data_IF_392857911815
#
_entry.id   IF_392857911815
#
_cell.length_a   1.000
_cell.length_b   1.000
_cell.length_c   1.000
_cell.angle_alpha   90.00
_cell.angle_beta   90.00
_cell.angle_gamma   90.00
#
_symmetry.space_group_name_H-M   'P 1'
#
loop_
_entity.id
_entity.type
_entity.pdbx_description
1 polymer ?
#
# COMPACT_ATOMS: atom_id res chain seq x y z
N UNK A 1 -9.89 -15.51 -19.54
CA UNK A 1 -9.81 -14.92 -18.51
C UNK A 1 -10.84 -13.51 -17.90
N UNK A 2 -12.00 -13.41 -19.25
CA UNK A 2 -12.62 -12.19 -19.05
C UNK A 2 -13.57 -12.83 -17.83
N UNK A 3 -13.95 -14.06 -17.53
CA UNK A 3 -15.04 -14.95 -16.68
C UNK A 3 -14.56 -14.70 -15.06
N UNK A 4 -13.22 -14.64 -14.66
CA UNK A 4 -12.61 -14.64 -13.70
C UNK A 4 -12.74 -13.51 -13.16
N UNK A 5 -12.84 -12.68 -14.25
CA UNK A 5 -12.56 -10.98 -13.80
C UNK A 5 -13.82 -10.70 -13.36
N UNK A 6 -15.09 -11.06 -14.12
CA UNK A 6 -16.26 -10.87 -13.79
C UNK A 6 -16.79 -11.01 -12.44
N UNK A 7 -16.26 -12.21 -12.42
CA UNK A 7 -17.06 -13.22 -10.87
C UNK A 7 -16.13 -12.34 -9.88
N UNK A 8 -15.16 -11.96 -10.16
CA UNK A 8 -13.95 -11.01 -9.04
C UNK A 8 -15.09 -9.68 -8.95
N UNK A 9 -15.37 -9.21 -9.79
CA UNK A 9 -15.78 -7.97 -9.82
C UNK A 9 -17.10 -7.83 -8.96
N UNK A 10 -18.11 -9.06 -9.37
CA UNK A 10 -19.30 -8.84 -9.11
C UNK A 10 -18.85 -9.85 -7.38
N UNK A 11 -18.03 -10.36 -6.61
CA UNK A 11 -17.62 -10.63 -5.54
C UNK A 11 -17.03 -9.21 -4.60
N UNK A 12 -17.05 -8.34 -5.41
CA UNK A 12 -16.04 -7.34 -4.81
C UNK A 12 -16.99 -6.22 -4.54
N UNK A 13 -18.40 -6.25 -5.11
CA UNK A 13 -19.26 -5.10 -5.03
C UNK A 13 -20.16 -5.89 -4.10
N UNK A 14 -20.45 -7.56 -3.38
CA UNK A 14 -20.98 -8.51 -2.62
C UNK A 14 -22.53 -9.14 -3.60
N UNK A 15 -22.36 -8.86 -5.03
CA UNK A 15 -23.15 -9.06 -5.70
C UNK A 15 -23.70 -11.21 -5.56
N UNK A 16 -24.30 -11.93 -5.59
CA UNK A 16 -24.67 -12.74 -5.44
C UNK A 16 -23.72 -13.47 -6.84
N UNK A 17 -23.26 -14.06 -6.80
CA UNK A 17 -22.59 -15.36 -7.66
C UNK A 17 -23.57 -16.34 -8.36
N UNK A 18 -24.57 -16.64 -9.49
CA UNK A 18 -25.02 -17.16 -9.99
C UNK A 18 -24.51 -18.38 -10.18
N UNK A 19 -25.03 -19.92 -9.64
CA UNK A 19 -25.05 -20.92 -9.94
C UNK A 19 -23.90 -21.36 -10.96
N UNK A 20 -24.35 -21.21 -12.38
CA UNK A 20 -23.67 -21.24 -13.50
C UNK A 20 -22.06 -20.46 -13.81
N UNK A 21 -21.89 -19.65 -13.43
CA UNK A 21 -20.97 -18.69 -12.41
C UNK A 21 -19.99 -19.05 -12.21
N UNK A 22 -20.45 -19.97 -11.22
CA UNK A 22 -19.93 -20.31 -9.74
C UNK A 22 -18.79 -21.74 -10.98
N UNK A 23 -19.76 -22.48 -11.01
CA UNK A 23 -19.02 -23.96 -11.98
C UNK A 23 -18.20 -23.06 -13.25
N UNK A 24 -18.95 -22.51 -13.95
CA UNK A 24 -17.86 -22.46 -15.15
C UNK A 24 -16.15 -21.31 -14.51
N UNK A 25 -16.19 -20.63 -13.11
CA UNK A 25 -15.84 -20.30 -12.73
C UNK A 25 -14.32 -21.33 -12.13
N UNK A 26 -14.75 -22.58 -11.04
CA UNK A 26 -14.37 -23.32 -10.27
C UNK A 26 -13.34 -24.10 -12.20
N UNK A 27 -13.79 -24.62 -12.78
CA UNK A 27 -13.36 -25.15 -14.20
C UNK A 27 -12.12 -24.00 -14.71
N UNK A 28 -12.71 -22.83 -15.25
CA UNK A 28 -11.47 -22.18 -15.27
C UNK A 28 -10.62 -21.88 -14.51
N UNK A 29 -10.49 -22.06 -13.11
CA UNK A 29 -9.55 -22.16 -11.93
C UNK A 29 -8.86 -23.61 -12.45
N UNK A 30 -9.76 -24.88 -12.19
CA UNK A 30 -8.65 -26.29 -12.73
C UNK A 30 -8.37 -26.72 -14.14
N UNK A 31 -8.49 -25.79 -15.13
CA UNK A 31 -7.40 -25.73 -16.64
C UNK A 31 -6.44 -24.97 -15.74
N UNK A 32 -6.44 -23.63 -15.40
CA UNK A 32 -5.55 -22.55 -15.15
C UNK A 32 -4.23 -23.63 -14.14
N UNK A 33 -4.76 -24.18 -13.14
CA UNK A 33 -4.12 -24.96 -12.36
C UNK A 33 -3.14 -26.13 -12.99
N UNK A 34 -4.15 -26.84 -13.81
CA UNK A 34 -3.31 -27.65 -14.84
C UNK A 34 -2.30 -27.20 -15.66
N UNK A 35 -2.44 -26.40 -16.31
CA UNK A 35 -1.53 -25.32 -16.81
C UNK A 35 -0.27 -24.90 -16.59
N UNK A 36 -0.76 -24.47 -14.96
CA UNK A 36 0.72 -24.26 -14.06
C UNK A 36 1.63 -25.38 -14.03
N UNK A 37 0.86 -26.23 -14.01
CA UNK A 37 1.16 -27.91 -13.91
C UNK A 37 2.55 -27.85 -14.99
N UNK A 38 1.96 -28.23 -15.94
CA UNK A 38 2.30 -28.38 -17.29
C UNK A 38 3.36 -27.61 -17.68
N UNK A 39 3.87 -26.30 -17.38
CA UNK A 39 4.61 -25.52 -17.35
C UNK A 39 5.78 -25.83 -16.24
N UNK A 40 5.81 -26.58 -15.35
CA UNK A 40 6.25 -27.19 -14.14
C UNK A 40 5.93 -26.18 -12.83
N UNK A 41 4.81 -24.88 -13.21
CA UNK A 41 4.42 -24.22 -12.02
C UNK A 41 3.96 -24.50 -10.90
N UNK A 42 3.89 -24.59 -9.69
CA UNK A 42 2.82 -25.07 -8.28
C UNK A 42 2.43 -23.60 -7.72
N UNK A 43 1.09 -23.95 -7.27
CA UNK A 43 0.80 -22.77 -6.93
C UNK A 43 0.35 -23.39 -5.22
N UNK A 44 1.73 -22.24 -4.52
CA UNK A 44 2.03 -22.86 -3.20
C UNK A 44 1.42 -21.89 -2.50
N UNK A 45 0.62 -21.80 -1.28
CA UNK A 45 0.05 -20.78 -0.70
C UNK A 45 -1.16 -19.59 -1.44
N UNK A 46 -1.86 -20.20 -1.39
CA UNK A 46 -2.96 -18.84 -1.32
C UNK A 46 -3.82 -18.94 0.10
N UNK A 47 -3.29 -18.64 1.11
CA UNK A 47 -3.69 -18.23 1.98
C UNK A 47 -3.82 -16.54 1.37
N UNK A 48 -4.96 -16.51 1.81
CA UNK A 48 -5.87 -14.98 1.77
C UNK A 48 -4.67 -14.07 2.35
N UNK A 49 -4.20 -13.64 1.75
CA UNK A 49 -3.64 -12.25 2.80
C UNK A 49 -4.59 -11.39 3.17
N UNK A 50 -5.06 -11.89 4.50
CA UNK A 50 -5.67 -10.60 5.16
C UNK A 50 -4.64 -10.21 5.78
N UNK A 51 -3.83 -9.17 5.21
CA UNK A 51 -2.93 -8.17 5.69
C UNK A 51 -3.95 -7.60 6.60
N UNK A 52 -4.34 -7.62 8.22
CA UNK A 52 -5.04 -7.13 9.35
C UNK A 52 -4.38 -5.95 9.39
N UNK A 53 -5.25 -5.06 9.34
CA UNK A 53 -4.80 -3.53 9.29
C UNK A 53 -4.41 -2.90 10.36
N UNK A 54 -3.47 -2.33 10.16
CA UNK A 54 -2.43 -2.12 11.06
C UNK A 54 -2.75 -1.59 12.78
N UNK A 55 -2.70 -1.59 13.95
CA UNK A 55 -3.48 -1.45 15.35
C UNK A 55 -3.27 -0.17 15.10
N UNK A 56 -4.51 0.13 15.59
CA UNK A 56 -5.27 1.86 15.41
C UNK A 56 -4.17 2.88 16.02
N UNK A 57 -3.23 2.19 17.34
CA UNK A 57 -2.52 2.96 17.56
C UNK A 57 -1.26 3.07 16.77
N UNK A 58 -1.04 2.09 15.59
CA UNK A 58 0.02 2.24 14.49
C UNK A 58 -0.60 3.16 13.27
N UNK A 59 -1.64 3.68 13.09
CA UNK A 59 -2.16 4.13 12.05
C UNK A 59 -2.25 5.82 12.85
N UNK A 60 -2.47 5.53 14.17
CA UNK A 60 -2.48 6.96 14.41
C UNK A 60 -0.98 7.60 14.45
N UNK A 61 0.09 7.18 14.76
CA UNK A 61 1.51 7.45 14.76
C UNK A 61 1.60 7.44 13.21
N UNK A 62 1.66 7.06 12.16
CA UNK A 62 1.52 6.47 10.65
C UNK A 62 0.60 8.38 10.31
N UNK A 63 -0.51 8.42 10.46
CA UNK A 63 -1.36 9.13 10.41
C UNK A 63 -0.17 10.90 10.82
N UNK A 64 0.09 10.84 12.08
CA UNK A 64 0.86 11.42 12.46
C UNK A 64 2.26 12.05 11.46
N UNK A 65 2.79 11.35 11.41
CA UNK A 65 4.41 10.65 10.94
C UNK A 65 3.55 11.49 9.28
N UNK A 66 3.17 11.75 8.24
CA UNK A 66 2.44 11.58 7.18
C UNK A 66 2.15 13.56 7.64
N UNK A 67 1.31 13.97 8.25
CA UNK A 67 1.64 15.19 9.14
C UNK A 67 2.68 16.10 9.29
N UNK A 68 3.75 15.40 9.92
CA UNK A 68 4.97 16.13 9.86
C UNK A 68 5.45 15.81 9.16
N UNK A 69 5.46 15.36 7.96
CA UNK A 69 6.09 15.11 6.33
C UNK A 69 5.83 16.20 5.72
N UNK A 70 4.12 16.51 5.73
CA UNK A 70 3.63 17.34 4.28
C UNK A 70 4.20 18.82 5.35
N UNK A 71 4.08 19.18 6.43
CA UNK A 71 4.53 20.66 7.22
C UNK A 71 5.88 20.78 6.92
N UNK A 72 6.86 19.94 6.88
CA UNK A 72 8.61 19.56 6.36
C UNK A 72 8.51 20.37 4.85
N UNK A 73 7.58 19.52 4.00
CA UNK A 73 8.07 19.99 3.04
C UNK A 73 7.43 21.06 2.50
N UNK A 74 6.50 21.24 3.00
CA UNK A 74 6.09 23.17 3.09
C UNK A 74 6.80 23.77 3.82
N UNK A 75 7.27 23.68 4.69
CA UNK A 75 8.61 24.67 5.21
C UNK A 75 9.90 24.79 4.49
N UNK A 76 10.42 23.42 3.65
CA UNK A 76 11.17 23.31 2.79
C UNK A 76 10.90 24.19 1.30
N UNK A 77 9.48 24.13 1.35
CA UNK A 77 9.34 24.65 -0.17
C UNK A 77 9.08 26.39 0.03
N UNK A 78 9.09 26.62 0.99
CA UNK A 78 8.77 28.23 1.93
C UNK A 78 10.32 28.74 2.22
N UNK A 79 11.04 27.87 2.63
CA UNK A 79 12.61 28.02 2.80
C UNK A 79 13.36 28.32 2.14
N UNK A 80 13.52 27.75 1.13
CA UNK A 80 14.31 27.39 -0.31
C UNK A 80 13.52 28.17 -1.51
N UNK A 81 12.61 28.79 -1.56
CA UNK A 81 11.91 29.53 -2.01
C UNK A 81 11.52 28.82 -3.83
N UNK A 82 11.01 27.73 -3.13
CA UNK A 82 10.28 26.64 -4.42
C UNK A 82 8.81 27.15 -4.69
N UNK A 83 8.35 28.31 -3.77
CA UNK A 83 7.28 28.65 -3.88
C UNK A 83 6.64 28.71 -5.53
N UNK A 84 7.46 30.18 -6.30
CA UNK A 84 7.19 30.39 -7.38
C UNK A 84 7.30 29.55 -8.24
N UNK A 85 7.87 28.27 -8.00
CA UNK A 85 8.24 27.08 -9.16
C UNK A 85 6.94 26.09 -8.77
N UNK A 86 6.65 26.24 -7.87
CA UNK A 86 5.15 25.15 -7.76
C UNK A 86 3.89 26.05 -8.16
N UNK A 87 3.94 27.29 -8.11
CA UNK A 87 2.83 28.02 -8.70
C UNK A 87 3.07 28.02 -9.82
N UNK A 88 4.28 27.87 -11.10
CA UNK A 88 4.42 27.88 -11.75
C UNK A 88 3.78 26.72 -12.60
N UNK A 89 4.35 25.69 -11.93
CA UNK A 89 4.11 24.53 -12.25
C UNK A 89 2.66 24.28 -12.16
N UNK A 90 1.50 24.35 -11.40
CA UNK A 90 -0.01 24.54 -11.46
C UNK A 90 -0.64 25.35 -12.59
N UNK A 91 0.04 26.31 -13.02
CA UNK A 91 -0.27 27.54 -14.12
C UNK A 91 -0.17 26.54 -15.53
N UNK A 92 1.31 25.96 -15.13
CA UNK A 92 1.45 25.10 -16.82
C UNK A 92 0.23 24.06 -16.71
N UNK A 93 -0.33 23.01 -15.40
CA UNK A 93 -1.17 21.84 -15.94
C UNK A 93 -2.74 22.56 -16.02
N UNK A 94 -3.03 24.02 -15.76
CA UNK A 94 -4.09 24.20 -15.59
C UNK A 94 -4.42 24.92 -16.87
N UNK A 95 -2.88 25.44 -18.07
CA UNK A 95 -3.20 25.83 -19.20
C UNK A 95 -3.02 24.67 -19.76
N UNK A 96 -2.89 23.17 -19.31
CA UNK A 96 -2.70 21.64 -20.57
C UNK A 96 -1.74 21.87 -21.03
N UNK A 97 -0.47 22.28 -20.42
CA UNK A 97 0.90 22.01 -21.19
C UNK A 97 0.87 20.19 -21.26
N UNK A 98 1.90 19.72 -21.78
CA UNK A 98 2.04 18.47 -22.05
C UNK A 98 2.57 17.81 -21.11
N UNK A 99 2.47 16.78 -20.90
CA UNK A 99 2.73 15.77 -19.63
C UNK A 99 3.98 15.74 -19.50
N UNK A 100 5.07 15.80 -20.75
CA UNK A 100 6.38 15.55 -21.14
C UNK A 100 7.26 16.79 -20.04
N UNK A 101 6.74 18.22 -20.25
CA UNK A 101 6.80 19.54 -19.98
C UNK A 101 6.61 19.42 -17.77
N UNK A 102 5.21 18.84 -17.96
CA UNK A 102 5.04 18.66 -16.61
C UNK A 102 5.58 18.09 -15.37
N UNK A 103 6.25 16.90 -15.98
CA UNK A 103 7.13 15.94 -15.50
C UNK A 103 8.18 16.19 -15.19
N UNK A 104 8.87 16.95 -16.33
CA UNK A 104 10.14 17.49 -16.52
C UNK A 104 10.13 18.48 -14.72
N UNK A 105 9.50 19.38 -14.81
CA UNK A 105 9.02 20.67 -13.99
C UNK A 105 9.03 19.92 -12.60
N UNK A 106 8.11 18.61 -12.46
CA UNK A 106 7.57 17.56 -10.99
C UNK A 106 8.81 17.36 -10.58
N UNK A 107 9.77 16.85 -11.52
CA UNK A 107 10.93 16.08 -11.55
C UNK A 107 12.34 16.82 -10.72
N UNK A 108 12.47 18.40 -11.33
CA UNK A 108 12.75 19.48 -10.54
C UNK A 108 12.88 19.87 -9.87
N UNK A 109 11.33 20.22 -9.43
CA UNK A 109 10.61 20.58 -7.65
C UNK A 109 11.22 19.73 -6.75
N UNK A 110 10.86 17.77 -7.05
CA UNK A 110 10.86 16.75 -5.94
C UNK A 110 12.67 17.31 -6.02
N UNK A 111 13.52 16.81 -6.97
CA UNK A 111 14.85 17.00 -6.63
C UNK A 111 15.19 18.11 -5.12
N UNK A 112 14.54 19.36 -5.67
CA UNK A 112 15.37 20.30 -4.97
C UNK A 112 14.96 20.43 -3.59
N UNK A 113 13.20 19.69 -3.50
CA UNK A 113 12.80 19.07 -2.08
C UNK A 113 13.64 18.35 -1.43
N UNK A 114 13.97 17.38 -2.12
CA UNK A 114 14.57 15.80 -1.76
C UNK A 114 15.95 16.75 -1.28
N UNK A 115 16.63 17.44 -2.07
CA UNK A 115 18.05 17.80 -1.26
C UNK A 115 18.33 18.86 -0.41
N UNK A 116 16.97 19.43 0.37
CA UNK A 116 16.53 20.51 1.26
C UNK A 116 16.17 19.47 2.43
N UNK A 117 15.83 18.36 2.40
CA UNK A 117 15.31 17.11 3.54
C UNK A 117 16.19 16.66 4.25
N UNK A 118 16.02 16.65 5.54
CA UNK A 118 16.86 16.21 5.82
C UNK A 118 16.26 14.46 6.40
N UNK A 119 17.26 14.05 5.14
CA UNK A 119 17.04 12.64 5.29
C UNK A 119 17.35 11.49 6.09
N UNK A 120 18.21 11.97 6.84
CA UNK A 120 18.58 11.24 8.24
C UNK A 120 17.36 11.07 9.47
N UNK A 121 16.87 12.26 9.61
CA UNK A 121 15.75 12.38 10.69
C UNK A 121 14.93 11.35 10.44
N UNK A 122 14.61 12.05 9.20
CA UNK A 122 13.11 10.97 8.32
C UNK A 122 13.28 9.33 8.49
N UNK A 123 14.97 9.08 8.13
CA UNK A 123 15.05 7.79 7.97
C UNK A 123 15.02 6.72 9.49
N UNK A 124 14.93 7.69 10.51
CA UNK A 124 15.39 6.99 11.96
C UNK A 124 13.69 7.07 12.71
N UNK A 125 12.76 8.11 12.55
CA UNK A 125 11.62 8.00 12.41
C UNK A 125 10.94 6.73 11.75
N UNK A 126 11.34 6.59 10.95
CA UNK A 126 11.02 5.00 9.89
C UNK A 126 11.19 4.16 10.33
N UNK A 127 12.54 3.87 10.54
CA UNK A 127 13.06 3.02 11.60
C UNK A 127 12.21 2.80 12.79
N UNK A 128 12.36 3.34 13.64
CA UNK A 128 11.37 2.88 14.82
C UNK A 128 10.00 2.92 14.53
N UNK A 129 9.32 3.10 13.94
CA UNK A 129 8.19 2.84 13.62
C UNK A 129 8.52 0.81 12.93
N UNK A 130 8.57 0.49 11.89
CA UNK A 130 9.26 -0.35 11.73
C UNK A 130 10.18 -1.70 13.01
N UNK A 131 10.14 -1.22 13.64
CA UNK A 131 10.73 -1.84 15.37
C UNK A 131 9.41 -1.76 15.62
N UNK A 132 8.51 -0.95 16.29
CA UNK A 132 7.50 -1.05 16.91
C UNK A 132 6.77 -1.89 15.81
N UNK A 133 6.30 -1.84 14.84
CA UNK A 133 5.93 -2.52 14.04
C UNK A 133 5.82 -4.25 14.10
N UNK A 134 7.39 -4.70 14.27
CA UNK A 134 8.04 -5.93 14.66
C UNK A 134 7.47 -6.25 15.86
N UNK A 135 7.78 -5.13 16.86
CA UNK A 135 7.19 -5.72 18.81
C UNK A 135 5.99 -5.90 18.36
N UNK A 136 4.93 -5.46 17.63
CA UNK A 136 3.45 -5.46 18.02
C UNK A 136 3.01 -6.60 17.48
N UNK A 137 4.10 -7.61 16.13
CA UNK A 137 3.51 -9.02 15.64
C UNK A 137 4.19 -9.73 16.66
N UNK A 138 4.88 -9.66 18.12
CA UNK A 138 5.23 -10.94 19.30
C UNK A 138 4.08 -10.52 20.12
N UNK A 139 3.43 -10.02 20.39
CA UNK A 139 2.50 -9.98 21.25
C UNK A 139 1.02 -11.11 21.03
N UNK A 140 1.10 -12.32 19.97
CA UNK A 140 -0.09 -13.34 19.74
C UNK A 140 0.98 -14.48 20.35
N UNK A 141 1.04 -14.99 21.15
CA UNK A 141 1.49 -15.79 21.62
C UNK A 141 2.22 -16.11 23.36
N UNK A 142 1.00 -15.85 24.35
CA UNK A 142 1.29 -17.08 25.57
C UNK A 142 -0.04 -16.54 26.35
N UNK A 143 -1.16 -17.14 25.98
CA UNK A 143 -1.85 -17.32 27.00
C UNK A 143 -2.83 -19.28 26.73
N UNK A 144 -1.45 -20.15 26.90
CA UNK A 144 -1.87 -21.46 27.50
C UNK A 144 -1.48 -21.84 28.30
N UNK A 145 -2.27 -22.60 29.54
CA UNK A 145 -1.82 -22.95 30.73
C UNK A 145 -2.35 -21.63 31.85
N UNK A 146 -3.04 -22.07 32.76
CA UNK A 146 -3.53 -23.75 33.17
C UNK A 146 -4.59 -23.83 34.03
N UNK A 147 -5.90 -25.00 33.74
CA UNK A 147 -6.97 -24.87 34.84
C UNK A 147 -7.39 -26.12 34.79
N UNK A 148 -6.95 -26.86 35.30
CA UNK A 148 -6.53 -28.44 36.03
C UNK A 148 -8.22 -29.17 35.99
N UNK A 149 -7.31 -30.59 35.55
CA UNK A 149 -8.23 -31.48 36.00
C UNK A 149 -7.70 -32.19 37.04
N UNK A 150 -8.44 -32.40 38.25
CA UNK A 150 -8.62 -33.28 39.57
C UNK A 150 -9.51 -33.21 39.84
N UNK A 151 -10.64 -33.17 40.30
CA UNK A 151 -11.23 -35.22 40.93
C UNK A 151 -11.77 -35.57 40.90
#
# INVERSE_FOLDING_TARGET
MKLLKNAQEKLSKGEAIDKDMAEQTERTKQELVEFLKSVGLEIVGVTKRNVAPPPPSLQEKITKINKEIAEEIERVINGAGLGDKVEELKSEIARGSSSEKIEKMQEEVKKEILASLDAMAWKEKLENLRVELASTSGKAEDKVGAENGRL
#
